data_IF_728730082113
#
_entry.id   IF_728730082113
#
_cell.length_a   1.000
_cell.length_b   1.000
_cell.length_c   1.000
_cell.angle_alpha   90.00
_cell.angle_beta   90.00
_cell.angle_gamma   90.00
#
_symmetry.space_group_name_H-M   'P 1'
#
loop_
_entity.id
_entity.type
_entity.pdbx_description
1 polymer ?
#
# COMPACT_ATOMS: atom_id res chain seq x y z
N UNK A 1 -12.48 -5.14 -18.34
CA UNK A 1 -13.64 -4.50 -17.40
C UNK A 1 -13.53 -5.72 -16.66
N UNK A 2 -13.69 -5.44 -15.56
CA UNK A 2 -14.10 -6.10 -14.26
C UNK A 2 -15.59 -6.64 -14.22
N UNK A 3 -16.51 -7.84 -14.10
CA UNK A 3 -17.21 -8.36 -13.31
C UNK A 3 -18.32 -8.07 -12.53
N UNK A 4 -16.83 -8.56 -11.34
CA UNK A 4 -17.43 -8.23 -10.15
C UNK A 4 -16.58 -7.11 -8.87
N UNK A 5 -16.93 -7.12 -8.02
CA UNK A 5 -16.47 -6.28 -6.99
C UNK A 5 -15.91 -7.14 -6.05
N UNK A 6 -14.50 -7.51 -6.65
CA UNK A 6 -13.89 -8.83 -5.72
C UNK A 6 -13.09 -8.00 -4.34
N UNK A 7 -12.77 -6.42 -4.15
CA UNK A 7 -11.69 -5.57 -3.20
C UNK A 7 -10.95 -5.10 -4.34
N UNK A 8 -10.30 -3.98 -3.11
CA UNK A 8 -8.91 -3.27 -3.78
C UNK A 8 -7.91 -4.17 -4.03
N UNK A 9 -7.08 -5.18 -3.27
CA UNK A 9 -6.22 -6.05 -3.36
C UNK A 9 -6.56 -6.98 -5.03
N UNK A 10 -7.57 -7.36 -4.94
CA UNK A 10 -7.75 -8.13 -6.10
C UNK A 10 -7.19 -7.00 -7.27
N UNK A 11 -8.41 -5.93 -7.45
CA UNK A 11 -8.03 -5.30 -8.15
C UNK A 11 -6.92 -4.83 -8.69
N UNK A 12 -6.02 -4.49 -7.66
CA UNK A 12 -4.28 -4.36 -7.93
C UNK A 12 -4.09 -5.51 -8.09
N UNK A 13 -4.32 -6.60 -8.25
CA UNK A 13 -3.19 -7.93 -8.42
C UNK A 13 -3.52 -7.91 -9.55
N UNK A 14 -4.96 -7.70 -10.67
CA UNK A 14 -5.40 -7.83 -11.86
C UNK A 14 -4.60 -6.77 -12.38
N UNK A 15 -4.25 -5.43 -11.83
CA UNK A 15 -3.47 -4.51 -12.69
C UNK A 15 -1.74 -4.93 -12.55
N UNK A 16 -0.95 -5.72 -11.45
CA UNK A 16 -0.08 -5.81 -11.67
C UNK A 16 0.56 -6.90 -12.42
N UNK A 17 -0.75 -7.96 -12.42
CA UNK A 17 -0.75 -9.18 -13.50
C UNK A 17 -0.51 -8.22 -15.28
N UNK A 18 -1.82 -7.52 -15.52
CA UNK A 18 -1.58 -6.88 -16.70
C UNK A 18 -0.34 -6.50 -16.63
N UNK A 19 0.46 -5.85 -16.38
CA UNK A 19 1.63 -4.56 -15.90
C UNK A 19 2.96 -5.60 -16.31
N UNK A 20 2.65 -6.88 -15.97
CA UNK A 20 4.07 -7.86 -15.94
C UNK A 20 3.75 -8.36 -17.13
N UNK A 21 1.83 -8.40 -17.86
CA UNK A 21 1.98 -9.19 -19.20
C UNK A 21 2.54 -8.45 -20.25
N UNK A 22 2.43 -7.26 -20.16
CA UNK A 22 2.69 -6.35 -21.25
C UNK A 22 4.38 -5.43 -20.90
N UNK A 23 4.97 -6.16 -19.99
CA UNK A 23 5.83 -5.79 -19.78
C UNK A 23 6.35 -4.23 -19.52
N UNK A 24 5.65 -3.54 -18.29
CA UNK A 24 5.54 -2.16 -18.28
C UNK A 24 6.71 -2.18 -17.17
N UNK A 25 7.35 -1.03 -17.25
CA UNK A 25 8.66 -0.98 -16.04
C UNK A 25 8.29 -0.17 -14.96
N UNK A 26 7.09 0.17 -15.14
CA UNK A 26 6.35 0.67 -13.82
C UNK A 26 5.12 0.54 -13.83
N UNK A 27 4.31 0.31 -12.92
CA UNK A 27 3.34 -0.03 -12.62
C UNK A 27 2.77 0.92 -10.93
N UNK A 28 1.78 2.14 -11.09
CA UNK A 28 1.60 3.02 -10.45
C UNK A 28 -0.37 2.99 -9.99
N UNK A 29 -0.39 2.92 -8.58
CA UNK A 29 -2.01 2.64 -8.07
C UNK A 29 -2.10 3.80 -7.66
N UNK A 30 -2.91 4.52 -7.52
CA UNK A 30 -3.68 5.44 -6.96
C UNK A 30 -5.41 5.55 -6.54
N UNK A 31 -6.10 6.09 -5.54
CA UNK A 31 -7.74 6.33 -5.47
C UNK A 31 -8.26 7.25 -6.93
N UNK A 32 -9.15 6.46 -6.92
CA UNK A 32 -9.95 7.30 -8.52
C UNK A 32 -10.85 8.80 -7.74
N UNK A 33 -10.89 8.95 -6.60
CA UNK A 33 -11.75 9.86 -6.01
C UNK A 33 -11.51 11.20 -5.98
N UNK A 34 -10.62 11.65 -6.57
CA UNK A 34 -9.52 12.21 -6.14
C UNK A 34 -8.94 13.22 -4.90
N UNK A 35 -8.89 11.85 -3.96
CA UNK A 35 -8.50 12.23 -2.77
C UNK A 35 -6.46 12.49 -2.93
N UNK A 36 -6.23 11.83 -3.80
CA UNK A 36 -4.72 11.55 -4.74
C UNK A 36 -4.39 12.65 -5.57
N UNK A 37 -3.38 13.62 -5.31
CA UNK A 37 -3.05 14.26 -6.31
C UNK A 37 -2.24 13.73 -7.58
N UNK A 38 -2.83 13.39 -8.83
CA UNK A 38 -2.20 13.07 -10.06
C UNK A 38 -0.72 13.76 -10.31
N UNK A 39 -0.87 15.28 -10.56
CA UNK A 39 0.47 16.05 -10.52
C UNK A 39 1.81 15.49 -9.40
N UNK A 40 1.81 14.52 -7.97
CA UNK A 40 2.21 13.96 -8.06
C UNK A 40 3.11 12.56 -8.28
N UNK A 41 1.93 12.15 -9.53
CA UNK A 41 3.21 10.91 -10.54
C UNK A 41 4.45 11.56 -10.56
N UNK A 42 5.08 11.96 -11.13
CA UNK A 42 6.25 12.70 -11.71
C UNK A 42 7.21 12.14 -10.62
N UNK A 43 6.85 13.00 -9.35
CA UNK A 43 7.37 12.22 -8.35
C UNK A 43 7.89 10.63 -7.52
N UNK A 44 6.49 10.41 -7.98
CA UNK A 44 6.92 8.45 -8.00
C UNK A 44 7.76 8.10 -9.11
N UNK A 45 7.23 8.51 -10.56
CA UNK A 45 8.20 8.07 -12.06
C UNK A 45 9.92 8.70 -11.46
N UNK A 46 10.32 9.48 -11.05
CA UNK A 46 12.13 10.17 -10.70
C UNK A 46 12.38 8.63 -9.71
N UNK A 47 11.43 8.94 -8.30
CA UNK A 47 12.18 8.10 -7.73
C UNK A 47 12.06 6.38 -7.74
N UNK A 48 11.33 5.82 -8.52
CA UNK A 48 11.21 4.70 -8.95
C UNK A 48 12.21 4.56 -10.07
N UNK A 49 12.95 5.53 -10.80
CA UNK A 49 14.30 5.03 -11.36
C UNK A 49 15.12 4.33 -10.38
N UNK A 50 15.46 4.79 -8.86
CA UNK A 50 16.58 4.45 -8.21
C UNK A 50 15.83 3.35 -7.18
N UNK A 51 14.51 3.33 -6.95
CA UNK A 51 14.15 2.51 -5.77
C UNK A 51 13.32 1.54 -6.65
N UNK A 52 12.81 -0.02 -5.61
CA UNK A 52 12.14 -0.79 -6.66
C UNK A 52 10.45 -0.30 -6.06
N UNK A 53 10.39 0.00 -5.08
CA UNK A 53 8.97 0.65 -4.53
C UNK A 53 9.23 2.16 -3.60
N UNK A 54 7.94 2.81 -4.78
CA UNK A 54 7.82 3.49 -3.69
C UNK A 54 6.56 3.96 -3.04
N UNK A 55 6.28 4.10 -1.99
CA UNK A 55 5.03 4.67 -0.96
C UNK A 55 5.07 5.86 -1.37
N UNK A 56 3.37 6.43 -1.09
CA UNK A 56 2.93 7.70 -0.84
C UNK A 56 3.05 8.02 1.00
N UNK A 57 3.04 9.04 1.51
CA UNK A 57 3.05 8.60 3.18
C UNK A 57 2.62 10.09 3.21
N UNK A 58 1.30 10.34 4.27
CA UNK A 58 0.52 11.34 4.36
C UNK A 58 1.27 12.01 6.07
N UNK A 59 2.10 10.90 6.79
CA UNK A 59 2.83 10.92 7.73
C UNK A 59 3.69 11.30 7.84
N UNK A 60 4.32 11.26 6.81
CA UNK A 60 6.57 12.11 6.93
C UNK A 60 6.10 13.57 6.93
N UNK A 61 7.39 13.98 6.99
CA UNK A 61 7.41 15.44 6.91
C UNK A 61 6.86 16.32 5.40
N UNK A 62 6.12 17.23 5.02
CA UNK A 62 5.84 17.33 4.08
C UNK A 62 3.93 17.00 3.68
N UNK A 63 4.17 15.95 4.09
CA UNK A 63 2.68 14.67 3.74
C UNK A 63 1.87 15.92 4.37
N UNK A 64 0.46 15.44 4.07
CA UNK A 64 -0.42 16.48 4.79
C UNK A 64 -2.03 15.30 3.92
N UNK A 65 -2.71 15.08 5.52
CA UNK A 65 -3.90 14.37 5.54
C UNK A 65 -5.14 15.20 5.93
N UNK A 66 -6.10 15.76 5.43
CA UNK A 66 -7.27 16.43 5.87
C UNK A 66 -8.37 15.18 6.70
N UNK A 67 -7.84 13.71 7.12
CA UNK A 67 -8.61 12.87 7.85
C UNK A 67 -8.60 13.69 9.42
N UNK A 68 -10.06 13.76 9.86
CA UNK A 68 -10.15 14.40 11.27
C UNK A 68 -10.76 13.45 12.32
N UNK A 69 -10.46 13.65 13.51
CA UNK A 69 -10.94 12.80 14.52
C UNK A 69 -10.84 11.37 14.79
N UNK A 70 -11.75 10.06 14.60
CA UNK A 70 -11.52 8.97 15.06
C UNK A 70 -11.33 8.10 14.10
N UNK A 71 -11.06 8.86 12.40
CA UNK A 71 -10.60 8.20 11.34
C UNK A 71 -8.91 8.63 11.33
N UNK A 72 -8.68 9.65 11.56
CA UNK A 72 -7.18 10.11 11.58
C UNK A 72 -6.40 8.85 12.78
N UNK A 73 -6.85 9.34 14.06
CA UNK A 73 -7.01 7.86 15.33
C UNK A 73 -6.48 6.48 14.98
N UNK A 74 -7.96 6.14 13.91
CA UNK A 74 -7.78 4.95 13.89
C UNK A 74 -6.89 4.60 12.46
N UNK A 75 -6.47 5.11 11.68
CA UNK A 75 -5.40 5.38 10.55
C UNK A 75 -4.06 4.84 11.26
N UNK A 76 -3.89 6.43 12.06
CA UNK A 76 -2.37 6.42 13.13
C UNK A 76 -1.96 5.44 13.47
N UNK A 77 -2.70 4.74 14.44
CA UNK A 77 -2.96 4.07 15.40
C UNK A 77 -2.13 1.94 14.39
N UNK A 78 -3.34 2.18 13.37
CA UNK A 78 -2.69 1.28 12.07
C UNK A 78 -1.11 1.07 11.89
N UNK A 79 -0.58 2.55 11.53
CA UNK A 79 0.57 2.42 10.77
C UNK A 79 1.85 2.49 11.80
N UNK A 80 1.33 2.68 13.11
CA UNK A 80 2.06 2.54 14.27
C UNK A 80 2.70 1.16 14.58
N UNK A 81 1.23 0.49 15.04
CA UNK A 81 1.35 -0.93 15.12
C UNK A 81 1.91 -1.61 13.96
N UNK A 82 1.87 -1.45 12.57
CA UNK A 82 2.60 -1.76 11.33
C UNK A 82 4.36 -1.66 11.52
N UNK A 83 4.32 -0.95 11.82
CA UNK A 83 5.70 -0.37 12.08
C UNK A 83 6.35 -1.05 12.78
N UNK A 84 5.77 -1.13 14.23
CA UNK A 84 6.30 -1.58 15.37
C UNK A 84 6.44 -3.24 15.08
N UNK A 85 5.13 -4.05 14.76
CA UNK A 85 5.11 -5.28 14.64
C UNK A 85 5.79 -5.65 13.30
N UNK A 86 5.97 -5.21 12.20
CA UNK A 86 6.65 -5.70 11.31
C UNK A 86 7.74 -5.35 10.88
N UNK A 87 8.45 -4.47 11.73
CA UNK A 87 10.00 -3.55 11.61
C UNK A 87 10.17 -2.97 10.65
N UNK A 88 9.35 -2.79 10.04
CA UNK A 88 9.66 -1.84 8.74
C UNK A 88 9.22 -0.19 9.13
N UNK A 89 10.71 0.50 8.64
CA UNK A 89 10.56 1.92 8.78
C UNK A 89 9.72 2.33 7.89
N UNK A 90 8.52 2.28 7.53
CA UNK A 90 7.51 3.24 7.06
C UNK A 90 6.91 3.62 8.24
N UNK A 91 6.26 4.99 7.81
CA UNK A 91 4.82 5.98 8.55
C UNK A 91 3.87 5.57 7.60
N UNK A 92 3.28 4.97 6.53
CA UNK A 92 2.28 4.63 6.34
C UNK A 92 2.31 3.47 5.52
N UNK A 93 1.39 2.58 5.72
CA UNK A 93 1.21 1.36 5.43
C UNK A 93 -0.46 1.11 5.14
N UNK A 94 -0.98 2.30 4.49
CA UNK A 94 -2.76 2.68 4.39
C UNK A 94 -3.21 2.82 3.11
N UNK A 95 -1.91 3.42 2.40
CA UNK A 95 -2.33 4.41 1.38
C UNK A 95 -2.26 3.67 0.07
N UNK A 96 -3.03 3.94 -0.63
CA UNK A 96 -2.50 3.12 -2.29
C UNK A 96 -2.45 3.55 -3.07
N UNK A 97 -1.86 5.04 -2.89
CA UNK A 97 -0.85 5.78 -3.97
C UNK A 97 0.41 5.43 -3.91
N UNK A 98 0.86 4.29 -4.79
CA UNK A 98 2.37 3.50 -5.14
C UNK A 98 2.86 3.04 -5.98
N UNK A 99 4.13 3.48 -6.38
CA UNK A 99 4.65 2.73 -7.55
C UNK A 99 5.45 1.68 -7.25
N UNK A 100 5.65 0.73 -8.22
CA UNK A 100 6.25 -0.84 -8.14
C UNK A 100 7.06 -0.88 -9.30
N UNK A 101 8.66 -1.03 -9.30
CA UNK A 101 9.28 -1.91 -10.09
C UNK A 101 8.68 -3.26 -10.78
N UNK A 102 9.27 -3.56 -11.98
CA UNK A 102 8.67 -4.60 -12.17
C UNK A 102 9.35 -5.92 -11.65
N UNK A 103 10.65 -5.80 -10.98
CA UNK A 103 11.07 -6.31 -10.03
C UNK A 103 10.18 -6.60 -8.62
N UNK A 104 9.58 -5.90 -8.20
CA UNK A 104 8.59 -5.61 -6.97
C UNK A 104 7.56 -6.20 -7.31
N UNK A 105 6.86 -5.94 -8.67
CA UNK A 105 5.84 -6.87 -9.45
C UNK A 105 5.95 -8.35 -9.25
N UNK A 106 7.40 -8.67 -9.63
CA UNK A 106 7.12 -10.25 -9.61
C UNK A 106 7.41 -10.96 -8.26
N UNK A 107 8.32 -10.25 -7.42
CA UNK A 107 8.38 -10.24 -5.96
C UNK A 107 6.50 -10.66 -5.40
N UNK A 108 5.97 -9.85 -5.44
CA UNK A 108 4.35 -10.03 -5.08
C UNK A 108 3.76 -11.24 -6.00
N UNK A 109 3.71 -11.54 -7.19
CA UNK A 109 3.61 -12.21 -8.31
C UNK A 109 3.67 -13.92 -7.78
N UNK A 110 5.24 -13.77 -7.02
CA UNK A 110 5.43 -15.12 -6.45
C UNK A 110 4.44 -15.26 -4.45
N UNK A 111 4.61 -14.26 -4.26
CA UNK A 111 3.94 -13.85 -2.94
C UNK A 111 2.95 -15.37 -2.64
N UNK A 112 2.22 -15.36 -1.98
CA UNK A 112 0.88 -15.99 -1.15
C UNK A 112 0.12 -14.98 -0.67
N UNK A 113 -0.32 -14.24 -1.67
CA UNK A 113 -1.33 -12.97 -1.14
C UNK A 113 -2.83 -13.37 -0.75
N UNK A 114 -2.80 -13.05 0.56
CA UNK A 114 -4.67 -13.51 0.33
C UNK A 114 -5.92 -12.58 0.62
N UNK A 115 -5.25 -11.28 1.14
CA UNK A 115 -5.92 -10.24 1.13
C UNK A 115 -6.27 -9.51 0.07
N UNK A 116 -8.13 -9.61 -0.08
CA UNK A 116 -8.51 -8.68 -1.30
C UNK A 116 -9.32 -7.40 -1.13
N UNK A 117 -9.32 -7.42 0.47
CA UNK A 117 -9.44 -6.11 0.91
C UNK A 117 -8.51 -4.74 1.36
N UNK A 118 -8.55 -3.75 1.93
CA UNK A 118 -7.97 -2.77 2.34
C UNK A 118 -6.74 -3.37 3.02
N UNK A 119 -6.64 -4.46 4.02
CA UNK A 119 -5.20 -5.03 4.48
C UNK A 119 -4.56 -5.78 3.36
N UNK A 120 -4.41 -5.79 2.08
CA UNK A 120 -3.65 -6.26 1.25
C UNK A 120 -2.18 -5.09 0.85
N UNK A 121 -2.48 -4.28 1.74
CA UNK A 121 -1.67 -2.63 1.67
C UNK A 121 -0.78 -2.65 2.03
N UNK A 122 -1.05 -3.51 3.19
CA UNK A 122 0.44 -3.60 4.94
C UNK A 122 0.73 -4.90 3.70
N UNK A 123 0.50 -6.04 3.49
CA UNK A 123 0.57 -7.40 2.77
C UNK A 123 1.67 -7.22 1.75
N UNK A 124 1.38 -6.12 0.88
CA UNK A 124 2.10 -6.19 0.10
C UNK A 124 3.73 -5.41 -0.05
N UNK A 125 3.76 -4.29 1.18
CA UNK A 125 4.54 -3.78 1.78
C UNK A 125 5.16 -4.60 2.23
N UNK A 126 4.79 -5.81 2.98
CA UNK A 126 5.53 -6.38 3.80
C UNK A 126 6.73 -7.71 2.97
N UNK A 127 5.76 -8.49 1.81
CA UNK A 127 6.49 -9.26 0.65
C UNK A 127 7.64 -8.18 0.28
N UNK A 128 7.17 -6.84 -0.33
CA UNK A 128 8.31 -6.30 -1.37
C UNK A 128 9.56 -6.26 -0.05
N UNK A 129 9.00 -5.38 1.06
CA UNK A 129 10.23 -5.34 2.36
C UNK A 129 11.24 -6.47 2.73
N UNK A 130 10.76 -7.69 2.80
CA UNK A 130 10.77 -9.04 3.29
C UNK A 130 11.95 -9.35 2.35
N UNK A 131 11.67 -9.23 0.74
CA UNK A 131 12.57 -9.28 -0.73
C UNK A 131 14.14 -8.75 -0.07
N UNK A 132 14.08 -7.55 0.09
CA UNK A 132 15.56 -7.16 0.78
C UNK A 132 15.44 -6.18 -0.78
N UNK A 133 14.48 -5.58 -1.46
CA UNK A 133 13.84 -5.26 -2.30
C UNK A 133 14.25 -2.84 -1.91
N UNK A 134 14.96 -2.36 -2.60
CA UNK A 134 15.04 -0.91 -2.30
C UNK A 134 13.77 -0.37 -2.10
N UNK A 135 13.07 0.36 -0.89
CA UNK A 135 11.93 0.82 -0.94
C UNK A 135 11.81 2.11 0.05
N UNK A 136 11.14 3.26 -0.39
CA UNK A 136 10.90 4.47 -0.29
C UNK A 136 9.49 5.11 -0.15
N UNK A 137 9.57 5.75 1.28
CA UNK A 137 8.47 6.76 0.88
C UNK A 137 9.06 8.20 0.71
N UNK A 138 7.50 8.82 -0.35
CA UNK A 138 7.70 10.05 -0.26
C UNK A 138 6.33 10.80 0.29
N UNK A 139 6.32 12.16 0.69
CA UNK A 139 5.20 13.14 0.75
C UNK A 139 4.69 13.51 -0.35
N UNK A 140 2.99 12.52 0.06
CA UNK A 140 1.70 12.86 -0.63
C UNK A 140 0.78 13.76 -0.05
N UNK A 141 0.30 15.23 -0.48
CA UNK A 141 -1.01 15.56 -0.42
C UNK A 141 -2.25 14.62 -0.46
N UNK A 142 -2.64 14.25 0.49
CA UNK A 142 -4.44 13.31 0.25
C UNK A 142 -5.28 14.38 0.95
N UNK A 143 -6.73 14.60 0.27
CA UNK A 143 -7.81 15.50 0.50
C UNK A 143 -8.30 14.50 0.84
N UNK A 144 -9.50 14.78 1.89
CA UNK A 144 -10.67 13.78 1.81
C UNK A 144 -11.71 14.08 0.84
N UNK A 145 -12.03 12.94 0.15
CA UNK A 145 -13.42 13.30 -0.72
C UNK A 145 -14.20 14.04 -0.47
N UNK A 146 -14.49 14.67 -2.05
CA UNK A 146 -15.52 15.70 -1.68
C UNK A 146 -17.33 15.12 -2.14
N UNK A 147 -17.13 13.96 -2.84
CA UNK A 147 -18.35 13.43 -2.95
C UNK A 147 -18.70 12.12 -2.44
N UNK A 148 -19.78 11.34 -2.09
CA UNK A 148 -19.48 10.06 -1.57
C UNK A 148 -19.15 9.27 -0.42
N UNK A 149 -19.82 8.28 0.10
CA UNK A 149 -19.47 8.20 1.70
C UNK A 149 -18.41 7.30 1.59
N UNK A 150 -17.72 6.94 2.21
CA UNK A 150 -16.49 5.99 2.98
C UNK A 150 -17.68 4.36 2.94
N UNK A 151 -16.92 3.14 2.02
CA UNK A 151 -17.69 2.17 1.69
C UNK A 151 -17.14 1.20 2.62
N UNK A 152 -16.06 1.85 3.41
CA UNK A 152 -14.50 0.35 4.26
C UNK A 152 -15.79 -0.15 5.56
N UNK A 153 -16.08 -1.16 4.96
CA UNK A 153 -16.82 -1.87 6.32
C UNK A 153 -16.20 -2.22 7.36
N UNK A 154 -17.07 -1.95 8.24
CA UNK A 154 -16.66 -1.76 9.52
C UNK A 154 -15.36 -3.21 10.43
N UNK A 155 -15.47 -4.16 9.62
CA UNK A 155 -14.91 -5.51 9.95
C UNK A 155 -13.71 -4.83 9.18
N UNK A 156 -13.34 -4.30 8.28
CA UNK A 156 -12.16 -3.81 8.03
C UNK A 156 -10.97 -3.53 8.75
N UNK A 157 -10.97 -2.94 9.90
CA UNK A 157 -10.18 -2.84 10.92
C UNK A 157 -9.88 -3.78 11.87
N UNK A 158 -11.00 -4.98 11.93
CA UNK A 158 -10.75 -6.64 12.46
C UNK A 158 -9.87 -7.10 11.96
N UNK A 159 -9.94 -7.04 10.27
CA UNK A 159 -9.63 -8.03 9.06
C UNK A 159 -7.88 -7.69 8.73
N UNK A 160 -7.64 -5.85 9.16
CA UNK A 160 -6.29 -5.86 8.74
C UNK A 160 -5.86 -5.90 10.00
N UNK A 161 -6.15 -6.42 11.67
CA UNK A 161 -5.59 -6.78 12.39
C UNK A 161 -4.96 -8.06 12.44
N UNK A 162 -6.01 -8.70 12.18
CA UNK A 162 -5.94 -10.26 12.19
C UNK A 162 -4.50 -10.65 10.85
N UNK A 163 -4.50 -9.69 10.10
CA UNK A 163 -3.57 -10.15 8.69
C UNK A 163 -2.45 -9.37 9.03
N UNK A 164 -2.05 -8.47 10.14
CA UNK A 164 -1.14 -7.85 10.86
C UNK A 164 -0.23 -8.70 12.03
N UNK A 165 -0.98 -9.59 12.47
CA UNK A 165 -0.68 -10.99 13.61
C UNK A 165 -0.17 -11.73 12.49
N UNK A 166 -0.64 -11.89 11.30
CA UNK A 166 -0.20 -13.32 10.32
C UNK A 166 0.89 -12.87 9.81
N UNK A 167 0.93 -11.73 9.58
CA UNK A 167 2.38 -11.29 9.06
C UNK A 167 3.26 -11.09 10.12
N UNK A 168 3.05 -10.52 11.28
CA UNK A 168 3.99 -11.12 12.40
C UNK A 168 4.34 -12.20 12.92
N UNK A 169 3.30 -13.32 12.93
CA UNK A 169 3.87 -14.73 13.00
C UNK A 169 5.31 -14.64 11.87
N UNK A 170 4.45 -14.54 10.58
CA UNK A 170 5.89 -15.02 9.30
C UNK A 170 6.85 -14.38 9.73
N UNK A 171 6.85 -13.30 9.91
CA UNK A 171 8.00 -12.10 10.33
C UNK A 171 9.14 -12.43 11.28
N UNK A 172 8.54 -13.81 12.70
CA UNK A 172 9.10 -14.56 13.59
C UNK A 172 9.89 -15.53 12.90
N UNK A 173 9.42 -16.42 12.33
CA UNK A 173 9.11 -17.57 11.20
C UNK A 173 10.67 -17.29 10.39
N UNK A 174 10.19 -16.14 9.61
CA UNK A 174 11.52 -15.63 8.75
C UNK A 174 12.74 -15.59 9.08
N UNK A 175 13.78 -16.05 9.18
CA UNK A 175 14.80 -15.71 9.79
C UNK A 175 15.42 -14.60 8.59
N UNK A 176 15.91 -13.66 9.49
CA UNK A 176 16.48 -12.45 8.33
C UNK A 176 17.73 -12.95 8.20
N UNK A 177 17.96 -12.77 6.56
CA UNK A 177 19.33 -13.25 5.89
C UNK A 177 19.63 -12.05 5.89
#
# INVERSE_FOLDING_TARGET
KRNKKLGIGSAIRDGMNYALKKNYSVFITLDADLSHEPKEIPSFIKKIKKFDFVAGSRYMNGGTSNYKGYRDFVSRLANISCKFLLRIPFKEFTTSFRAYSNKSLKVLKKATLWSDGYSSQIEFIFFIYMSGLKCIEIPIQFHDRTKGNSKIPRLQAFYGALKLLELFIRRLLTKKK
#
